data_IF_512226607495
#
_entry.id   IF_512226607495
#
_cell.length_a   1.000
_cell.length_b   1.000
_cell.length_c   1.000
_cell.angle_alpha   90.00
_cell.angle_beta   90.00
_cell.angle_gamma   90.00
#
_symmetry.space_group_name_H-M   'P 1'
#
loop_
_entity.id
_entity.type
_entity.pdbx_description
1 polymer ?
#
# COMPACT_ATOMS: atom_id res chain seq x y z
N UNK A 1 8.29 -17.18 0.50
CA UNK A 1 7.12 -16.50 1.11
C UNK A 1 7.06 -17.44 2.22
N UNK A 2 6.77 -17.28 3.01
CA UNK A 2 6.07 -18.07 4.35
C UNK A 2 5.33 -18.92 4.07
N UNK A 3 5.28 -20.46 3.92
CA UNK A 3 4.02 -21.70 4.06
C UNK A 3 3.48 -21.39 5.33
N UNK A 4 2.57 -20.36 5.83
CA UNK A 4 1.73 -20.47 6.87
C UNK A 4 0.40 -21.29 6.77
N UNK A 5 0.24 -21.78 5.15
CA UNK A 5 -0.80 -22.57 5.15
C UNK A 5 -1.74 -21.60 4.53
N UNK A 6 -1.90 -20.38 4.07
CA UNK A 6 -2.78 -19.77 3.81
C UNK A 6 -3.58 -20.06 2.09
N UNK A 7 -4.60 -19.41 2.29
CA UNK A 7 -5.44 -19.71 0.79
C UNK A 7 -4.86 -19.06 -0.29
N UNK A 8 -4.44 -17.80 0.07
CA UNK A 8 -3.63 -16.65 -1.05
C UNK A 8 -2.41 -16.08 -0.15
N UNK A 9 -1.36 -17.03 -0.55
CA UNK A 9 -0.14 -16.56 0.25
C UNK A 9 0.48 -15.35 -0.73
N UNK A 10 0.31 -14.88 -1.81
CA UNK A 10 0.31 -14.17 -2.84
C UNK A 10 0.10 -13.05 -2.34
N UNK A 11 -0.62 -12.68 -1.95
CA UNK A 11 -1.12 -11.35 -1.42
C UNK A 11 -0.51 -10.84 -0.27
N UNK A 12 0.52 -11.50 0.22
CA UNK A 12 1.56 -11.64 1.58
C UNK A 12 2.59 -11.60 1.19
N UNK A 13 3.83 -10.54 1.72
CA UNK A 13 4.91 -10.52 1.55
C UNK A 13 6.00 -10.29 2.81
N UNK A 14 7.16 -10.94 2.86
CA UNK A 14 7.74 -10.80 4.36
C UNK A 14 8.28 -9.75 4.15
N UNK A 15 9.19 -9.31 5.48
CA UNK A 15 10.06 -8.30 5.38
C UNK A 15 11.38 -8.47 4.75
N UNK A 16 11.62 -9.93 4.78
CA UNK A 16 12.86 -10.23 3.61
C UNK A 16 12.81 -9.87 1.83
N UNK A 17 11.74 -10.25 1.77
CA UNK A 17 10.87 -10.16 0.67
C UNK A 17 11.21 -8.40 0.25
N UNK A 18 10.79 -7.89 0.65
CA UNK A 18 10.89 -6.26 0.70
C UNK A 18 12.11 -5.76 0.88
N UNK A 19 12.67 -6.16 1.60
CA UNK A 19 14.34 -5.97 1.49
C UNK A 19 14.85 -6.56 0.46
N UNK A 20 14.61 -7.44 -0.22
CA UNK A 20 15.11 -7.71 -1.75
C UNK A 20 14.83 -7.12 -2.75
N UNK A 21 13.68 -5.89 -2.62
CA UNK A 21 13.00 -5.76 -4.08
C UNK A 21 12.78 -4.06 -3.76
N UNK A 22 13.12 -3.24 -2.25
CA UNK A 22 12.47 -2.24 -2.08
C UNK A 22 13.68 -1.18 -3.11
N UNK A 23 14.39 -1.74 -3.75
CA UNK A 23 15.35 -0.54 -4.33
C UNK A 23 14.50 -0.80 -6.19
N UNK A 24 13.82 -2.14 -6.63
CA UNK A 24 13.47 -1.68 -8.06
C UNK A 24 12.12 -1.20 -7.88
N UNK A 25 11.92 0.26 -7.75
CA UNK A 25 11.33 1.17 -8.29
C UNK A 25 10.30 0.63 -9.14
N UNK A 26 10.99 0.20 -10.68
CA UNK A 26 10.56 0.18 -11.47
C UNK A 26 9.36 -0.79 -11.58
N UNK A 27 9.44 -1.86 -11.00
CA UNK A 27 8.09 -2.88 -10.55
C UNK A 27 7.79 -3.17 -9.79
N UNK A 28 8.59 -2.18 -8.55
CA UNK A 28 7.46 -2.71 -7.11
C UNK A 28 7.38 -1.28 -6.48
N UNK A 29 6.18 -1.10 -5.82
CA UNK A 29 6.04 0.19 -5.38
C UNK A 29 5.40 -0.17 -4.08
N UNK A 30 6.10 0.37 -2.99
CA UNK A 30 5.57 0.13 -1.32
C UNK A 30 4.45 1.62 -1.09
N UNK A 31 3.77 1.11 0.07
CA UNK A 31 3.03 2.44 0.20
C UNK A 31 2.81 1.99 1.57
N UNK A 32 3.15 3.01 2.45
CA UNK A 32 2.29 3.19 3.58
C UNK A 32 1.53 4.40 4.15
N UNK A 33 0.33 3.90 4.43
CA UNK A 33 -0.77 4.11 5.05
C UNK A 33 -1.41 3.72 6.55
N UNK A 34 -1.69 5.14 6.97
CA UNK A 34 -1.22 4.80 8.39
C UNK A 34 -2.69 5.76 9.16
N UNK A 35 -3.13 5.11 10.23
CA UNK A 35 -4.12 6.11 10.90
C UNK A 35 -3.42 7.22 11.42
N UNK A 36 -2.07 7.43 12.09
CA UNK A 36 -1.49 8.35 12.11
C UNK A 36 -0.64 9.16 11.00
N UNK A 37 -1.14 9.75 10.23
CA UNK A 37 -1.08 10.66 8.94
C UNK A 37 0.75 10.88 8.81
N UNK A 38 0.76 11.84 10.45
CA UNK A 38 2.33 12.50 10.57
C UNK A 38 3.43 11.21 10.92
N UNK A 39 2.65 9.77 10.91
CA UNK A 39 3.95 9.33 11.55
C UNK A 39 4.87 8.65 9.87
N UNK A 40 4.39 8.87 8.95
CA UNK A 40 5.12 8.44 7.55
C UNK A 40 6.70 9.68 7.64
N UNK A 41 6.49 10.82 8.04
CA UNK A 41 7.58 12.07 7.65
C UNK A 41 8.61 11.48 9.20
N UNK A 42 8.15 10.77 9.97
CA UNK A 42 9.28 10.61 10.66
C UNK A 42 10.54 9.14 10.82
N UNK A 43 10.23 8.90 9.38
CA UNK A 43 10.89 7.22 9.07
C UNK A 43 9.61 6.61 8.18
N UNK A 44 10.45 5.96 7.12
CA UNK A 44 9.64 5.31 6.33
C UNK A 44 10.88 4.00 5.33
N UNK A 45 10.32 3.12 5.08
CA UNK A 45 10.61 2.21 4.33
C UNK A 45 11.71 2.81 2.96
N UNK A 46 12.84 2.71 2.51
CA UNK A 46 13.07 3.76 0.98
C UNK A 46 12.50 3.39 0.30
N UNK A 47 12.22 4.28 -0.77
CA UNK A 47 11.14 4.36 -1.67
C UNK A 47 9.84 4.34 -1.40
N UNK A 48 9.48 4.16 -0.12
CA UNK A 48 7.83 3.97 0.17
C UNK A 48 7.30 5.34 -0.37
N UNK A 49 5.63 5.69 -1.07
CA UNK A 49 5.77 6.85 -0.77
C UNK A 49 4.13 6.77 0.33
N UNK A 50 3.21 7.69 0.68
CA UNK A 50 2.39 8.03 1.80
C UNK A 50 1.05 7.93 0.72
N UNK A 51 -0.16 7.21 1.36
CA UNK A 51 -1.18 7.51 0.72
C UNK A 51 -2.26 7.50 2.07
N UNK A 52 -2.43 8.74 2.15
CA UNK A 52 -3.40 8.95 3.10
C UNK A 52 -4.92 8.62 2.81
N UNK A 53 -5.47 8.02 3.96
CA UNK A 53 -6.77 6.93 3.78
C UNK A 53 -7.62 8.01 3.88
N UNK A 54 -7.41 9.31 4.20
CA UNK A 54 -8.82 10.59 4.47
C UNK A 54 -7.98 11.22 2.89
N UNK A 55 -7.47 11.77 2.64
CA UNK A 55 -6.74 13.18 1.67
C UNK A 55 -7.22 12.08 0.79
N UNK A 56 -6.44 11.26 0.32
CA UNK A 56 -6.38 10.55 -0.59
C UNK A 56 -7.10 9.86 -1.67
N UNK A 57 -7.80 9.08 -0.59
CA UNK A 57 -8.79 8.10 -1.56
C UNK A 57 -10.46 8.34 -1.24
N UNK A 58 -11.15 9.19 -0.37
CA UNK A 58 -12.28 10.07 -0.70
C UNK A 58 -12.91 10.94 -1.78
N UNK A 59 -13.86 11.22 -1.86
CA UNK A 59 -14.50 12.54 -2.35
C UNK A 59 -14.17 13.46 -1.20
N UNK A 60 -13.70 14.77 -1.62
CA UNK A 60 -13.47 16.11 -0.88
C UNK A 60 -14.97 16.24 0.17
N UNK A 61 -15.68 15.77 -0.37
CA UNK A 61 -16.68 16.42 -0.39
C UNK A 61 -18.13 15.59 -0.28
N UNK A 62 -18.10 14.73 -0.89
CA UNK A 62 -19.72 13.60 -0.66
C UNK A 62 -18.74 12.49 0.35
N UNK A 63 -19.43 11.42 1.12
CA UNK A 63 -18.93 10.42 1.79
C UNK A 63 -18.63 9.36 0.32
N UNK A 64 -18.00 9.43 0.08
CA UNK A 64 -17.39 8.49 -1.06
C UNK A 64 -16.19 8.28 -1.22
N UNK A 65 -16.26 7.14 -2.68
CA UNK A 65 -14.71 6.67 -2.67
C UNK A 65 -14.25 8.40 -3.75
N UNK A 66 -12.82 8.08 -4.36
CA UNK A 66 -12.66 8.68 -5.38
C UNK A 66 -13.53 7.95 -6.67
N UNK A 67 -13.69 9.22 -7.87
CA UNK A 67 -13.85 8.36 -9.36
C UNK A 67 -12.53 7.68 -9.84
N UNK A 68 -13.17 7.75 -11.02
CA UNK A 68 -11.94 7.05 -12.06
C UNK A 68 -10.91 7.66 -12.25
N UNK A 69 -11.38 9.33 -12.57
CA UNK A 69 -10.16 10.32 -13.00
C UNK A 69 -9.50 10.21 -11.86
N UNK A 70 -10.00 10.61 -10.41
CA UNK A 70 -8.98 11.05 -9.45
C UNK A 70 -8.57 9.67 -9.57
N UNK A 71 -8.80 8.60 -9.40
CA UNK A 71 -8.21 7.54 -8.80
C UNK A 71 -7.41 7.07 -9.52
N UNK A 72 -7.15 7.51 -11.01
CA UNK A 72 -5.77 7.47 -12.05
C UNK A 72 -4.90 8.53 -11.95
N UNK A 73 -5.33 9.80 -11.55
CA UNK A 73 -4.59 10.16 -11.25
C UNK A 73 -3.80 10.67 -9.98
N UNK A 74 -4.05 9.75 -9.08
CA UNK A 74 -3.47 9.34 -8.17
C UNK A 74 -2.24 8.11 -7.89
N UNK A 75 -2.79 7.23 -9.11
CA UNK A 75 -1.97 6.18 -9.48
C UNK A 75 -0.61 7.00 -10.21
N UNK A 76 -0.91 7.63 -10.90
CA UNK A 76 0.20 8.55 -11.83
C UNK A 76 1.23 8.81 -11.04
N UNK A 77 0.53 9.82 -9.49
CA UNK A 77 1.28 10.96 -8.84
C UNK A 77 1.82 9.94 -7.92
N UNK A 78 1.59 8.89 -8.02
CA UNK A 78 2.73 8.11 -7.12
C UNK A 78 3.39 6.74 -7.86
N UNK A 79 3.53 6.73 -8.99
CA UNK A 79 3.90 5.86 -10.06
C UNK A 79 3.32 4.78 -9.60
N UNK A 80 2.47 4.46 -9.64
CA UNK A 80 1.77 3.02 -10.41
C UNK A 80 1.19 2.53 -11.58
N UNK A 81 1.55 1.72 -12.05
CA UNK A 81 0.86 1.46 -13.27
C UNK A 81 0.13 -0.01 -13.25
N UNK A 82 -0.73 -0.62 -13.82
CA UNK A 82 -1.24 -1.46 -13.82
C UNK A 82 -0.34 -2.65 -13.79
N UNK A 83 0.68 -2.96 -14.09
CA UNK A 83 1.50 -3.80 -14.24
C UNK A 83 2.74 -3.71 -12.97
N UNK A 84 2.52 -2.71 -12.30
CA UNK A 84 3.48 -2.31 -10.93
C UNK A 84 2.86 -3.67 -9.82
N UNK A 85 3.73 -3.99 -8.85
CA UNK A 85 3.87 -4.48 -7.89
C UNK A 85 3.43 -3.90 -6.50
N UNK A 86 2.28 -3.65 -5.97
CA UNK A 86 1.96 -2.98 -4.88
C UNK A 86 1.92 -3.08 -3.66
N UNK A 87 3.00 -2.99 -2.77
CA UNK A 87 2.86 -3.11 -1.15
C UNK A 87 2.61 -2.62 -0.38
N UNK A 88 1.37 -2.76 0.54
CA UNK A 88 0.80 -1.88 1.58
C UNK A 88 1.53 -2.16 2.87
N UNK A 89 2.13 -1.82 3.92
CA UNK A 89 2.28 -1.29 5.12
C UNK A 89 1.84 0.04 5.66
N UNK A 90 1.67 -0.54 7.11
CA UNK A 90 1.34 0.69 8.19
C UNK A 90 1.27 0.31 9.43
N UNK A 91 0.86 1.01 10.35
CA UNK A 91 0.28 0.99 11.70
C UNK A 91 -0.27 0.30 12.41
N UNK A 92 -0.53 -0.28 13.41
CA UNK A 92 -1.64 -0.83 14.07
C UNK A 92 -1.78 -2.05 13.59
N UNK A 93 -0.92 -2.99 13.35
CA UNK A 93 -1.22 -4.34 12.52
C UNK A 93 -1.44 -4.19 11.21
N UNK A 94 -1.29 -3.07 10.52
CA UNK A 94 -1.82 -2.72 9.01
C UNK A 94 -3.26 -2.50 8.86
N UNK A 95 -3.73 -2.04 9.44
CA UNK A 95 -5.14 -1.61 9.33
C UNK A 95 -5.78 -0.52 8.61
N UNK A 96 -4.92 0.27 8.28
CA UNK A 96 -5.24 1.43 6.98
C UNK A 96 -4.35 0.71 5.76
N UNK A 97 -3.22 0.31 6.09
CA UNK A 97 -2.84 -0.20 4.73
C UNK A 97 -4.18 -1.75 4.04
N UNK A 98 -4.65 -2.31 4.94
CA UNK A 98 -5.41 -3.08 4.46
C UNK A 98 -6.88 -2.48 3.93
N UNK A 99 -6.78 -1.08 4.44
CA UNK A 99 -8.09 -0.73 3.98
C UNK A 99 -7.59 0.00 2.24
N UNK A 100 -6.52 0.89 2.42
CA UNK A 100 -6.01 1.37 0.76
C UNK A 100 -5.68 0.15 0.11
N UNK A 101 -5.70 -0.77 0.92
CA UNK A 101 -5.40 -2.10 -0.30
C UNK A 101 -6.88 -2.51 -0.75
N UNK A 102 -8.06 -2.63 0.24
CA UNK A 102 -9.40 -3.05 -0.30
C UNK A 102 -9.99 -2.08 -1.43
N UNK A 103 -9.25 -0.82 -0.86
CA UNK A 103 -9.83 0.73 -2.10
C UNK A 103 -9.03 0.57 -3.71
N UNK A 104 -7.92 -0.35 -3.41
CA UNK A 104 -7.33 -0.09 -4.89
C UNK A 104 -8.08 -1.06 -5.70
N UNK A 105 -8.27 -2.43 -4.74
CA UNK A 105 -9.48 -3.79 -5.09
C UNK A 105 -10.11 -2.99 -5.30
N UNK A 106 -10.88 -2.60 -5.42
CA UNK A 106 -12.22 -2.03 -5.53
C UNK A 106 -12.22 -1.35 -7.10
N UNK A 107 -11.08 -0.66 -7.50
CA UNK A 107 -11.06 0.03 -8.72
C UNK A 107 -10.01 -1.06 -9.75
N UNK A 108 -9.99 -2.58 -9.83
CA UNK A 108 -9.96 -3.58 -10.30
C UNK A 108 -8.39 -3.35 -10.26
N UNK A 109 -7.33 -2.92 -9.25
CA UNK A 109 -5.76 -3.60 -9.60
C UNK A 109 -5.50 -4.58 -9.08
N UNK A 110 -4.83 -5.58 -9.92
CA UNK A 110 -4.43 -6.91 -9.51
C UNK A 110 -3.32 -7.24 -8.91
N UNK A 111 -2.23 -5.95 -8.82
CA UNK A 111 -0.64 -6.96 -8.36
C UNK A 111 -0.81 -6.09 -7.00
N UNK A 112 -1.60 -6.54 -5.78
CA UNK A 112 -1.13 -5.88 -4.70
C UNK A 112 -1.62 -6.78 -3.93
N UNK A 113 -0.14 -6.46 -2.83
CA UNK A 113 0.31 -7.23 -1.84
C UNK A 113 0.11 -6.66 -0.15
N UNK A 114 -0.04 -7.19 0.95
CA UNK A 114 0.61 -6.75 2.12
C UNK A 114 1.47 -7.05 2.99
N UNK A 115 2.55 -5.89 3.97
CA UNK A 115 3.50 -6.60 4.16
C UNK A 115 3.41 -7.29 5.63
N UNK A 116 3.69 -8.41 5.76
CA UNK A 116 3.44 -9.33 6.88
C UNK A 116 3.81 -8.76 8.13
N UNK A 117 3.35 -8.28 9.07
CA UNK A 117 3.74 -7.57 10.32
C UNK A 117 3.76 -6.18 10.25
N UNK A 118 3.51 -5.36 8.62
CA UNK A 118 3.39 -3.62 9.26
C UNK A 118 4.41 -3.27 9.33
N UNK A 119 4.11 -2.22 9.56
CA UNK A 119 5.79 -0.97 10.05
C UNK A 119 6.19 -1.52 11.61
N UNK A 120 5.43 -2.00 12.49
CA UNK A 120 5.63 -2.27 13.51
C UNK A 120 7.00 -3.34 13.74
N UNK A 121 6.80 -4.16 12.52
CA UNK A 121 8.02 -5.64 12.07
C UNK A 121 9.23 -5.11 11.49
N UNK A 122 8.78 -3.73 10.25
CA UNK A 122 10.13 -3.44 10.24
C UNK A 122 10.79 -2.49 10.56
N UNK A 123 10.88 -1.44 11.32
CA UNK A 123 11.63 -0.91 12.26
C UNK A 123 11.47 -1.81 13.91
#
# INVERSE_FOLDING_TARGET
>A
MSDKGYARPDVLVSTAWVAEHMADTANVRLVESNEDVLLYSTGHIPNAVHIDWVADLNDPVRRDYLNESQFKALLEANGISNDTTVVFYGDKNNWWASYAFWVLRLFGLANLRILDGGRARWI
#
